data_IF_959759175412
#
_entry.id   IF_959759175412
#
_cell.length_a   1.000
_cell.length_b   1.000
_cell.length_c   1.000
_cell.angle_alpha   90.00
_cell.angle_beta   90.00
_cell.angle_gamma   90.00
#
_symmetry.space_group_name_H-M   'P 1'
#
loop_
_entity.id
_entity.type
_entity.pdbx_description
1 polymer ?
#
# COMPACT_ATOMS: atom_id res chain seq x y z
N UNK A 1 60.78 -26.00 -37.53
CA UNK A 1 59.63 -25.47 -36.82
C UNK A 1 59.74 -25.67 -35.26
N UNK A 2 60.80 -25.57 -34.88
CA UNK A 2 61.02 -24.10 -34.08
C UNK A 2 60.41 -24.59 -32.85
N UNK A 3 61.27 -24.24 -31.52
CA UNK A 3 60.56 -24.07 -29.85
C UNK A 3 60.57 -24.79 -28.85
N UNK A 4 61.37 -25.83 -28.48
CA UNK A 4 61.88 -26.25 -27.39
C UNK A 4 63.32 -26.45 -26.78
N UNK A 5 64.13 -26.35 -27.92
CA UNK A 5 65.62 -26.36 -27.39
C UNK A 5 66.45 -25.20 -26.22
N UNK A 6 65.58 -23.97 -26.31
CA UNK A 6 66.60 -23.32 -25.66
C UNK A 6 66.41 -22.30 -23.95
N UNK A 7 65.76 -23.78 -23.25
CA UNK A 7 65.89 -23.33 -22.07
C UNK A 7 66.45 -24.77 -21.07
N UNK A 8 67.56 -25.57 -21.77
CA UNK A 8 68.43 -26.09 -20.96
C UNK A 8 69.78 -25.45 -21.39
N UNK A 9 69.83 -24.57 -21.40
CA UNK A 9 71.37 -23.95 -22.04
C UNK A 9 71.73 -23.90 -20.24
N UNK A 10 73.64 -24.57 -20.50
CA UNK A 10 74.14 -23.54 -19.68
C UNK A 10 74.40 -24.60 -18.14
N UNK A 11 74.13 -25.67 -17.80
CA UNK A 11 74.51 -25.92 -16.69
C UNK A 11 74.93 -27.53 -16.97
N UNK A 12 76.05 -27.45 -17.51
CA UNK A 12 77.20 -28.68 -17.38
C UNK A 12 78.03 -28.22 -16.30
N UNK A 13 78.63 -27.12 -16.20
CA UNK A 13 79.52 -26.24 -15.78
C UNK A 13 79.05 -25.77 -14.41
N UNK A 14 78.67 -26.37 -13.16
CA UNK A 14 78.73 -26.42 -11.87
C UNK A 14 79.06 -27.28 -11.38
N UNK A 15 80.02 -27.82 -10.66
CA UNK A 15 80.68 -28.92 -9.94
C UNK A 15 79.50 -29.27 -9.06
N UNK A 16 80.05 -30.21 -8.44
CA UNK A 16 79.14 -31.09 -7.29
C UNK A 16 78.74 -30.60 -6.47
N UNK A 17 78.94 -29.31 -6.00
CA UNK A 17 77.75 -28.32 -5.20
C UNK A 17 76.63 -28.22 -5.53
N UNK A 18 76.40 -27.52 -6.76
CA UNK A 18 74.90 -27.95 -7.66
C UNK A 18 74.03 -29.22 -7.53
N UNK A 19 74.42 -30.11 -7.11
CA UNK A 19 73.60 -31.45 -6.66
C UNK A 19 73.00 -31.13 -5.59
N UNK A 20 73.68 -30.66 -5.08
CA UNK A 20 73.30 -30.52 -3.12
C UNK A 20 72.20 -29.80 -3.21
N UNK A 21 72.09 -28.71 -4.09
CA UNK A 21 71.01 -27.47 -3.97
C UNK A 21 70.12 -27.93 -4.26
N UNK A 22 70.01 -29.02 -5.54
CA UNK A 22 68.99 -29.22 -6.45
C UNK A 22 68.37 -30.57 -5.35
N UNK A 23 68.91 -31.21 -4.88
CA UNK A 23 68.64 -31.80 -3.78
C UNK A 23 67.73 -31.60 -2.83
N UNK A 24 68.47 -30.82 -2.01
CA UNK A 24 67.87 -29.91 -0.82
C UNK A 24 66.16 -29.58 -1.76
N UNK A 25 66.33 -28.77 -2.67
CA UNK A 25 65.48 -28.04 -3.14
C UNK A 25 64.38 -29.19 -3.39
N UNK A 26 64.64 -30.12 -3.98
CA UNK A 26 63.52 -31.39 -4.36
C UNK A 26 63.00 -31.95 -3.17
N UNK A 27 63.71 -32.19 -1.89
CA UNK A 27 63.34 -32.64 -0.73
C UNK A 27 62.53 -31.86 0.09
N UNK A 28 62.91 -30.71 -0.25
CA UNK A 28 61.92 -29.61 0.49
C UNK A 28 60.51 -29.24 -0.28
N UNK A 29 60.49 -29.49 -1.65
CA UNK A 29 59.34 -29.56 -2.80
C UNK A 29 58.40 -30.96 -2.19
N UNK A 30 59.45 -31.88 -1.89
CA UNK A 30 58.70 -32.96 -1.75
C UNK A 30 57.74 -32.65 -0.07
N UNK A 31 58.30 -32.63 0.42
CA UNK A 31 58.36 -32.24 2.55
C UNK A 31 56.81 -31.17 2.35
N UNK A 32 56.55 -30.74 1.11
CA UNK A 32 55.34 -29.77 1.08
C UNK A 32 54.20 -29.74 0.29
N UNK A 33 54.07 -31.48 -0.35
CA UNK A 33 53.27 -31.81 -1.39
C UNK A 33 52.71 -32.92 -0.39
N UNK A 34 52.62 -32.83 0.85
CA UNK A 34 51.66 -32.78 1.81
C UNK A 34 50.27 -32.23 1.56
N UNK A 35 49.14 -33.14 0.45
CA UNK A 35 48.15 -32.77 0.00
C UNK A 35 46.93 -32.65 1.26
N UNK A 36 46.74 -31.66 2.45
CA UNK A 36 45.80 -31.90 3.09
C UNK A 36 44.23 -31.83 2.60
N UNK A 37 44.12 -33.38 2.21
CA UNK A 37 42.77 -33.53 1.86
C UNK A 37 41.71 -32.54 2.75
N UNK A 38 41.28 -31.58 1.90
CA UNK A 38 39.94 -31.45 2.49
C UNK A 38 38.77 -31.97 2.36
N UNK A 39 38.70 -32.61 3.47
CA UNK A 39 37.31 -33.45 3.84
C UNK A 39 36.62 -32.60 3.70
N UNK A 40 36.05 -32.51 2.62
CA UNK A 40 34.70 -31.94 2.49
C UNK A 40 33.74 -33.23 2.89
N UNK A 41 33.18 -32.72 4.41
CA UNK A 41 32.33 -33.31 4.66
C UNK A 41 31.25 -32.56 3.95
N UNK A 42 31.04 -34.14 3.23
CA UNK A 42 29.28 -33.64 2.74
C UNK A 42 28.27 -32.89 3.56
N UNK A 43 28.09 -32.12 4.18
CA UNK A 43 26.90 -31.78 4.43
C UNK A 43 25.71 -31.85 3.16
N UNK A 44 25.41 -33.47 3.54
CA UNK A 44 24.23 -33.63 2.37
C UNK A 44 22.94 -32.93 3.14
N UNK A 45 23.00 -31.92 2.70
CA UNK A 45 21.72 -30.69 2.54
C UNK A 45 20.80 -31.67 1.70
N UNK A 46 19.79 -32.29 2.77
CA UNK A 46 18.74 -32.83 2.17
C UNK A 46 17.59 -32.00 1.43
N UNK A 47 18.04 -31.88 0.37
CA UNK A 47 17.37 -31.04 -0.71
C UNK A 47 16.28 -31.70 -1.07
N UNK A 48 15.87 -31.80 -0.12
CA UNK A 48 14.31 -32.20 -0.52
C UNK A 48 13.45 -30.99 -1.34
N UNK A 49 13.62 -31.24 -3.10
CA UNK A 49 13.27 -30.31 -3.60
C UNK A 49 11.63 -30.55 -3.39
N UNK A 50 10.54 -29.27 -4.03
CA UNK A 50 9.29 -29.32 -4.28
C UNK A 50 9.37 -30.14 -5.00
N UNK A 51 8.37 -31.25 -5.25
CA UNK A 51 7.41 -32.19 -6.06
C UNK A 51 6.46 -31.29 -7.03
N UNK A 52 6.22 -31.82 -8.19
CA UNK A 52 5.61 -31.07 -8.81
C UNK A 52 4.06 -31.31 -8.87
N UNK A 53 3.86 -32.39 -7.97
CA UNK A 53 2.17 -32.48 -7.84
C UNK A 53 1.97 -31.62 -6.51
N UNK A 54 3.03 -30.76 -5.87
CA UNK A 54 2.85 -29.64 -4.78
C UNK A 54 2.54 -28.71 -5.76
N UNK A 55 3.24 -28.47 -6.61
CA UNK A 55 3.00 -26.97 -6.76
C UNK A 55 1.96 -26.92 -7.75
N UNK A 56 1.39 -28.17 -8.15
CA UNK A 56 0.18 -28.59 -8.84
C UNK A 56 -0.98 -28.10 -8.13
N UNK A 57 -1.18 -28.87 -6.77
CA UNK A 57 -2.29 -28.50 -6.21
C UNK A 57 -2.08 -26.92 -5.26
N UNK A 58 -1.37 -26.62 -5.08
CA UNK A 58 -1.03 -25.31 -5.07
C UNK A 58 -1.82 -24.04 -6.69
N UNK A 59 -1.53 -24.21 -7.17
CA UNK A 59 -2.08 -23.55 -8.28
C UNK A 59 -3.59 -23.72 -8.80
N UNK A 60 -3.73 -25.21 -8.62
CA UNK A 60 -5.14 -25.85 -8.62
C UNK A 60 -6.05 -24.68 -7.25
N UNK A 61 -5.68 -24.65 -6.14
CA UNK A 61 -6.54 -24.11 -5.15
C UNK A 61 -5.88 -22.56 -5.38
N UNK A 62 -5.17 -22.00 -5.91
CA UNK A 62 -5.30 -20.21 -6.18
C UNK A 62 -6.41 -20.37 -7.43
N UNK A 63 -6.60 -20.97 -8.28
CA UNK A 63 -7.35 -21.23 -9.22
C UNK A 63 -8.51 -20.92 -8.90
N UNK A 64 -8.95 -21.81 -7.71
CA UNK A 64 -10.20 -21.34 -7.36
C UNK A 64 -10.59 -20.67 -6.36
N UNK A 65 -9.52 -20.34 -5.58
CA UNK A 65 -9.49 -18.93 -4.60
C UNK A 65 -9.83 -17.30 -5.28
N UNK A 66 -8.79 -17.55 -6.23
CA UNK A 66 -9.03 -16.24 -7.01
C UNK A 66 -10.27 -15.32 -7.22
N UNK A 67 -11.39 -16.61 -7.89
CA UNK A 67 -12.62 -15.75 -8.13
C UNK A 67 -13.22 -15.22 -7.13
N UNK A 68 -13.22 -16.02 -5.81
CA UNK A 68 -13.96 -15.26 -4.65
C UNK A 68 -13.27 -13.89 -3.83
N UNK A 69 -12.26 -14.08 -4.09
CA UNK A 69 -10.96 -13.21 -3.39
C UNK A 69 -11.60 -11.31 -4.52
N UNK A 70 -12.56 -11.54 -5.43
CA UNK A 70 -12.75 -10.10 -6.04
C UNK A 70 -13.71 -9.80 -5.51
N UNK A 71 -14.29 -10.19 -4.13
CA UNK A 71 -16.09 -9.42 -3.70
C UNK A 71 -15.51 -8.18 -3.20
N UNK A 72 -15.88 -7.10 -4.20
CA UNK A 72 -15.80 -6.08 -3.54
C UNK A 72 -17.03 -5.23 -2.93
N UNK A 73 -16.77 -4.52 -1.50
CA UNK A 73 -17.71 -4.77 -1.02
C UNK A 73 -18.31 -2.85 -1.44
N UNK A 74 -18.88 -2.32 -2.32
CA UNK A 74 -19.02 -1.09 -2.97
C UNK A 74 -19.82 -0.67 -2.62
N UNK A 75 -21.36 -1.08 -2.51
CA UNK A 75 -22.44 -0.69 -2.14
C UNK A 75 -22.85 -0.66 -0.58
N UNK A 76 -21.96 -1.17 0.39
CA UNK A 76 -22.03 -1.31 1.78
C UNK A 76 -21.62 0.69 2.54
N UNK A 77 -21.12 0.85 1.78
CA UNK A 77 -19.97 2.15 1.83
C UNK A 77 -21.33 3.44 1.13
N UNK A 78 -21.68 3.15 0.21
CA UNK A 78 -22.49 5.07 -0.02
C UNK A 78 -23.67 4.84 0.84
N UNK A 79 -24.31 3.57 1.58
CA UNK A 79 -25.39 3.34 2.48
C UNK A 79 -24.95 4.36 3.28
N UNK A 80 -23.50 4.01 4.24
CA UNK A 80 -23.52 4.48 5.46
C UNK A 80 -23.30 5.99 5.26
N UNK A 81 -22.53 6.01 4.43
CA UNK A 81 -22.11 7.68 3.96
C UNK A 81 -23.62 8.66 3.80
N UNK A 82 -24.61 8.02 3.23
CA UNK A 82 -26.31 8.68 2.81
C UNK A 82 -26.54 9.02 4.59
N UNK A 83 -26.52 7.80 5.15
CA UNK A 83 -27.43 7.86 6.73
C UNK A 83 -26.04 8.99 7.40
N UNK A 84 -24.95 9.04 7.23
CA UNK A 84 -24.13 9.69 7.88
C UNK A 84 -24.31 11.15 7.51
N UNK A 85 -24.71 11.77 6.41
CA UNK A 85 -25.36 12.77 5.52
C UNK A 85 -26.50 13.31 6.18
N UNK A 86 -27.19 12.37 6.33
CA UNK A 86 -28.97 12.51 7.16
C UNK A 86 -28.75 12.73 8.60
N UNK A 87 -27.86 12.60 8.76
CA UNK A 87 -27.73 12.55 10.23
C UNK A 87 -27.25 13.99 10.58
N UNK A 88 -26.33 14.54 9.50
CA UNK A 88 -25.78 15.97 9.57
C UNK A 88 -26.38 16.94 9.15
N UNK A 89 -27.11 17.08 8.15
CA UNK A 89 -28.61 17.88 7.83
C UNK A 89 -29.63 17.42 8.77
N UNK A 90 -30.01 16.79 9.71
CA UNK A 90 -31.03 17.16 10.93
C UNK A 90 -30.19 17.66 11.94
N UNK A 91 -29.00 17.74 12.05
CA UNK A 91 -28.35 18.46 13.32
C UNK A 91 -28.43 19.56 12.71
N UNK A 92 -28.19 20.25 11.62
CA UNK A 92 -28.18 21.75 10.77
C UNK A 92 -29.65 22.42 11.13
N UNK A 93 -30.64 20.88 10.55
CA UNK A 93 -31.90 21.60 10.60
C UNK A 93 -32.51 21.50 12.09
N UNK A 94 -32.09 21.34 13.10
CA UNK A 94 -32.37 21.46 14.61
C UNK A 94 -31.93 22.58 14.59
N UNK A 95 -30.81 23.23 14.79
CA UNK A 95 -29.66 24.28 14.97
C UNK A 95 -30.37 25.60 13.86
N UNK A 96 -31.18 25.08 13.13
CA UNK A 96 -31.94 25.88 12.02
C UNK A 96 -32.86 26.49 13.39
N UNK A 97 -33.63 25.62 13.83
CA UNK A 97 -35.04 25.77 14.15
C UNK A 97 -34.66 26.22 15.14
N UNK A 98 -33.91 26.38 16.31
CA UNK A 98 -33.36 26.50 17.20
C UNK A 98 -32.91 28.29 17.12
N UNK A 99 -32.69 28.74 16.14
CA UNK A 99 -32.18 30.19 15.37
C UNK A 99 -33.78 30.97 15.43
N UNK A 100 -34.60 29.83 14.56
CA UNK A 100 -35.69 30.46 14.00
C UNK A 100 -36.53 31.21 15.25
N UNK A 101 -36.45 29.89 16.07
CA UNK A 101 -37.40 30.47 17.25
C UNK A 101 -36.85 31.81 17.87
N UNK A 102 -35.70 32.13 18.17
CA UNK A 102 -35.17 33.19 18.55
C UNK A 102 -35.43 34.58 17.47
N UNK A 103 -35.07 33.95 16.39
CA UNK A 103 -34.93 35.70 15.16
C UNK A 103 -35.99 35.83 14.58
N UNK A 104 -36.79 34.76 14.47
CA UNK A 104 -37.72 34.91 13.76
C UNK A 104 -37.81 34.53 11.93
N UNK A 105 -36.85 34.29 11.33
CA UNK A 105 -36.44 34.40 10.37
C UNK A 105 -35.23 32.90 10.12
N UNK A 106 -34.99 32.27 9.29
CA UNK A 106 -33.83 31.33 8.93
C UNK A 106 -32.92 32.09 8.55
N UNK A 107 -31.58 31.32 9.06
CA UNK A 107 -30.18 31.88 8.96
C UNK A 107 -29.69 32.56 7.53
N UNK A 108 -28.99 33.41 7.34
CA UNK A 108 -28.59 34.14 5.94
C UNK A 108 -27.68 33.04 5.34
N UNK A 109 -26.98 32.08 6.53
CA UNK A 109 -25.34 31.11 5.65
C UNK A 109 -25.92 29.89 6.97
N UNK A 110 -25.37 29.21 6.68
CA UNK A 110 -25.26 28.08 7.60
C UNK A 110 -23.93 28.47 8.70
N UNK A 111 -22.99 28.95 7.97
CA UNK A 111 -22.20 28.84 9.35
C UNK A 111 -22.15 30.10 10.29
N UNK A 112 -23.78 31.27 9.96
CA UNK A 112 -24.57 31.88 10.86
C UNK A 112 -24.78 30.86 12.19
N UNK A 113 -25.09 29.71 12.09
CA UNK A 113 -25.25 28.95 12.53
C UNK A 113 -24.18 28.50 14.01
N UNK A 114 -22.75 28.62 13.38
CA UNK A 114 -22.20 28.08 14.19
C UNK A 114 -21.11 30.04 15.02
N UNK A 115 -21.34 31.14 14.03
CA UNK A 115 -21.05 31.79 14.81
C UNK A 115 -21.97 32.64 15.79
N UNK A 116 -23.46 32.33 15.86
CA UNK A 116 -24.04 32.91 17.18
C UNK A 116 -24.32 31.21 18.14
N UNK A 117 -23.46 30.65 18.01
CA UNK A 117 -23.37 29.42 18.95
C UNK A 117 -24.18 28.11 18.84
N UNK A 118 -25.14 28.06 18.09
CA UNK A 118 -26.13 27.10 17.90
C UNK A 118 -25.28 25.99 17.32
N UNK A 119 -24.69 25.76 16.75
CA UNK A 119 -23.40 24.35 15.79
C UNK A 119 -22.01 24.92 16.68
N UNK A 120 -21.53 24.23 17.41
CA UNK A 120 -19.61 24.01 17.65
C UNK A 120 -18.86 24.19 16.28
N UNK A 121 -19.46 23.36 15.33
CA UNK A 121 -18.54 23.16 13.81
C UNK A 121 -19.91 22.82 12.92
N UNK A 122 -19.31 23.30 11.49
CA UNK A 122 -19.98 22.70 10.41
C UNK A 122 -19.73 21.03 10.30
N UNK A 123 -20.58 19.86 10.09
CA UNK A 123 -20.46 19.09 9.61
C UNK A 123 -20.01 19.07 8.19
N UNK A 124 -18.91 18.12 8.05
CA UNK A 124 -18.35 18.47 6.65
C UNK A 124 -19.56 17.18 5.50
N UNK A 125 -19.50 17.70 4.50
CA UNK A 125 -20.41 17.36 3.50
C UNK A 125 -19.25 15.84 3.11
N UNK A 126 -19.87 14.53 3.35
CA UNK A 126 -19.15 13.04 2.53
C UNK A 126 -19.17 12.83 1.21
N UNK A 127 -19.53 13.00 0.62
CA UNK A 127 -20.16 13.33 -0.91
C UNK A 127 -18.78 14.24 -1.99
N UNK A 128 -18.26 15.08 -0.81
CA UNK A 128 -17.62 16.31 -1.43
C UNK A 128 -16.26 16.28 -0.96
N UNK A 129 -15.17 15.95 -2.10
CA UNK A 129 -13.89 15.51 -1.58
C UNK A 129 -13.52 17.18 -1.80
N UNK A 130 -12.52 17.77 -0.53
CA UNK A 130 -12.41 18.98 0.25
C UNK A 130 -12.99 19.93 1.20
N UNK A 131 -13.91 18.74 1.19
CA UNK A 131 -14.76 19.39 2.99
C UNK A 131 -15.54 20.98 2.51
N UNK A 132 -16.04 21.00 0.91
CA UNK A 132 -16.84 21.81 1.18
C UNK A 132 -18.32 21.95 1.42
N UNK A 133 -18.96 22.77 2.18
CA UNK A 133 -20.41 22.43 2.74
C UNK A 133 -21.52 22.30 2.21
N UNK A 134 -22.46 22.08 3.35
CA UNK A 134 -23.74 21.92 2.26
C UNK A 134 -24.09 22.76 1.78
N UNK A 135 -25.47 22.71 0.99
CA UNK A 135 -25.79 23.66 0.15
C UNK A 135 -27.01 23.96 0.11
N UNK A 136 -27.66 24.98 0.81
CA UNK A 136 -28.42 25.87 1.01
C UNK A 136 -28.72 27.17 0.14
N UNK A 137 -30.62 27.35 0.48
CA UNK A 137 -30.55 28.56 -0.11
C UNK A 137 -31.20 29.69 1.40
N UNK A 138 -30.51 31.07 1.63
CA UNK A 138 -30.38 31.76 2.06
C UNK A 138 -31.69 32.60 2.75
N UNK A 139 -32.08 32.47 3.93
CA UNK A 139 -33.34 33.06 4.93
C UNK A 139 -34.81 32.20 3.63
N UNK A 140 -34.52 31.17 3.09
CA UNK A 140 -35.51 30.40 2.97
C UNK A 140 -36.58 30.23 3.66
N UNK A 141 -38.08 30.22 3.39
CA UNK A 141 -38.87 29.61 4.29
C UNK A 141 -39.32 28.78 3.08
N UNK A 142 -39.76 27.33 2.88
CA UNK A 142 -39.28 26.80 4.04
C UNK A 142 -37.98 26.86 4.17
N UNK A 143 -37.12 26.72 4.84
CA UNK A 143 -35.68 26.15 5.33
C UNK A 143 -34.91 24.81 4.40
N UNK A 144 -34.22 25.18 3.35
CA UNK A 144 -33.76 24.35 2.35
C UNK A 144 -31.92 23.88 2.29
N UNK A 145 -31.45 22.97 2.80
CA UNK A 145 -30.24 22.20 3.05
C UNK A 145 -30.07 21.16 2.19
N UNK A 146 -28.88 20.45 1.35
CA UNK A 146 -28.88 19.30 0.92
C UNK A 146 -27.40 19.44 0.74
N UNK A 147 -26.96 18.02 0.07
CA UNK A 147 -25.56 17.57 -0.19
C UNK A 147 -26.43 17.22 -1.45
N UNK A 148 -24.90 16.88 -2.64
CA UNK A 148 -25.02 16.29 -3.80
C UNK A 148 -24.89 15.33 -4.13
N UNK A 149 -24.96 14.56 -2.94
CA UNK A 149 -25.24 13.28 -2.70
C UNK A 149 -24.00 11.96 -3.95
N UNK A 150 -24.30 10.78 -3.71
CA UNK A 150 -23.44 9.77 -4.72
C UNK A 150 -22.77 10.38 -5.73
N UNK A 151 -23.57 10.74 -6.78
CA UNK A 151 -23.81 11.01 -8.18
C UNK A 151 -22.24 12.70 -7.91
N UNK A 152 -22.35 13.32 -7.24
CA UNK A 152 -21.45 14.47 -7.22
C UNK A 152 -22.13 15.39 -7.94
N UNK A 153 -23.04 15.51 -8.39
CA UNK A 153 -23.55 16.24 -9.00
C UNK A 153 -24.64 17.00 -8.59
N UNK A 154 -24.79 18.70 -8.49
CA UNK A 154 -25.33 19.33 -7.69
C UNK A 154 -26.89 19.79 -8.21
N UNK A 155 -27.96 18.60 -8.07
CA UNK A 155 -29.23 18.81 -8.84
C UNK A 155 -30.29 19.72 -8.07
N UNK A 156 -29.93 20.36 -7.26
CA UNK A 156 -30.34 21.48 -6.31
C UNK A 156 -31.46 21.09 -5.37
N UNK A 157 -31.26 19.73 -4.91
CA UNK A 157 -32.23 19.08 -3.78
C UNK A 157 -32.75 17.91 -4.74
N UNK A 158 -32.62 17.22 -5.69
CA UNK A 158 -33.18 16.26 -6.74
C UNK A 158 -32.66 15.44 -6.76
N UNK A 159 -33.37 14.27 -7.45
CA UNK A 159 -32.32 12.99 -8.34
C UNK A 159 -31.95 12.16 -7.04
N UNK A 160 -30.69 12.14 -6.97
CA UNK A 160 -29.81 11.58 -5.79
C UNK A 160 -29.37 12.33 -4.57
N UNK A 161 -29.16 13.68 -4.49
CA UNK A 161 -29.37 14.69 -3.58
C UNK A 161 -29.95 14.06 -2.70
N UNK A 162 -29.66 14.61 -0.83
CA UNK A 162 -29.42 14.30 -0.09
C UNK A 162 -30.31 15.62 0.93
N UNK A 163 -31.60 15.61 0.46
CA UNK A 163 -31.77 17.07 1.41
C UNK A 163 -32.75 16.92 2.47
N UNK A 164 -32.93 18.30 3.39
CA UNK A 164 -34.15 18.67 3.91
C UNK A 164 -34.42 19.62 4.30
N UNK A 165 -36.10 19.87 4.28
CA UNK A 165 -36.82 20.75 3.65
C UNK A 165 -37.72 20.79 5.00
N UNK A 166 -37.72 21.80 5.65
CA UNK A 166 -38.90 22.31 6.16
C UNK A 166 -39.10 23.71 6.83
N UNK A 167 -40.43 24.04 7.24
CA UNK A 167 -41.38 25.47 7.52
C UNK A 167 -41.32 25.66 9.04
N UNK A 168 -41.38 26.52 9.38
CA UNK A 168 -41.67 26.39 11.10
C UNK A 168 -43.28 25.75 11.77
#
# INVERSE_FOLDING_TARGET
>A
MIGFQNMYLFVDDIGARGWLIMGAISSFLEAKSDHKQYHYQHIRANEAGFSLIELLFVITILAVLIPIAVLTYSGVQTKVTTDLVTVDLKVIGAAARTYYMKNGTFPIGIQTLVDDGYLDELPKDKFVSGGVGYRFIPSSNPFKVWSIGPNKSDDGGAADDIKLEFAP
#
